data_IF_146728149543
#
_entry.id   IF_146728149543
#
_cell.length_a   1.000
_cell.length_b   1.000
_cell.length_c   1.000
_cell.angle_alpha   90.00
_cell.angle_beta   90.00
_cell.angle_gamma   90.00
#
_symmetry.space_group_name_H-M   'P 1'
#
loop_
_entity.id
_entity.type
_entity.pdbx_description
1 polymer ?
#
# COMPACT_ATOMS: atom_id res chain seq x y z
N UNK A 1 -22.07 -8.05 -37.19
CA UNK A 1 -20.55 -8.17 -36.65
C UNK A 1 -21.39 -8.14 -34.92
N UNK A 2 -20.83 -9.72 -34.58
CA UNK A 2 -21.33 -9.74 -32.97
C UNK A 2 -19.77 -9.36 -32.48
N UNK A 3 -20.58 -8.03 -31.46
CA UNK A 3 -19.59 -7.78 -30.30
C UNK A 3 -19.28 -8.95 -29.19
N UNK A 4 -17.84 -9.63 -29.71
CA UNK A 4 -17.45 -10.03 -28.68
C UNK A 4 -17.50 -9.66 -27.25
N UNK A 5 -18.37 -10.71 -26.69
CA UNK A 5 -18.28 -10.41 -25.11
C UNK A 5 -17.42 -10.49 -24.25
N UNK A 6 -16.78 -9.19 -23.22
CA UNK A 6 -15.64 -10.09 -22.72
C UNK A 6 -16.08 -10.72 -21.47
N UNK A 7 -15.29 -12.03 -21.60
CA UNK A 7 -15.54 -12.84 -20.42
C UNK A 7 -14.66 -12.76 -19.75
N UNK A 8 -15.38 -12.61 -18.34
CA UNK A 8 -14.81 -12.10 -17.13
C UNK A 8 -14.65 -13.67 -16.26
N UNK A 9 -13.06 -13.59 -15.84
CA UNK A 9 -12.76 -14.92 -15.08
C UNK A 9 -12.12 -14.72 -13.53
N UNK A 10 -12.71 -15.29 -12.62
CA UNK A 10 -12.37 -14.45 -10.99
C UNK A 10 -12.07 -15.58 -10.27
N UNK A 11 -10.34 -15.48 -9.69
CA UNK A 11 -9.88 -16.24 -8.52
C UNK A 11 -10.03 -15.24 -7.36
N UNK A 12 -10.74 -16.32 -6.45
CA UNK A 12 -10.83 -16.11 -4.95
C UNK A 12 -10.32 -17.47 -4.16
N UNK A 13 -9.65 -16.81 -2.50
CA UNK A 13 -9.79 -18.08 -1.60
C UNK A 13 -10.53 -18.24 -0.95
N UNK A 14 -11.81 -17.16 -0.90
CA UNK A 14 -13.01 -17.36 0.01
C UNK A 14 -14.06 -17.55 -0.83
N UNK A 15 -15.02 -18.63 -0.57
CA UNK A 15 -15.78 -19.29 -1.24
C UNK A 15 -17.01 -18.23 -0.79
N UNK A 16 -17.39 -17.53 0.88
CA UNK A 16 -18.49 -17.05 1.14
C UNK A 16 -18.33 -15.48 1.03
N UNK A 17 -18.00 -14.90 0.04
CA UNK A 17 -18.00 -13.62 -0.67
C UNK A 17 -19.19 -13.49 -1.69
N UNK A 18 -20.25 -12.30 -1.80
CA UNK A 18 -20.89 -12.05 -3.14
C UNK A 18 -20.54 -11.88 -4.38
N UNK A 19 -18.88 -11.42 -4.25
CA UNK A 19 -17.95 -11.62 -5.08
C UNK A 19 -17.60 -13.10 -5.73
N UNK A 20 -18.05 -14.34 -5.35
CA UNK A 20 -17.88 -15.24 -5.77
C UNK A 20 -18.87 -16.24 -5.79
N UNK A 21 -20.54 -15.37 -6.30
CA UNK A 21 -21.90 -15.86 -6.79
C UNK A 21 -21.37 -16.07 -7.87
N UNK A 22 -22.43 -17.10 -8.65
CA UNK A 22 -22.26 -17.91 -9.81
C UNK A 22 -22.67 -17.11 -11.03
N UNK A 23 -23.29 -15.92 -10.93
CA UNK A 23 -23.37 -14.97 -11.85
C UNK A 23 -22.71 -13.64 -12.12
N UNK A 24 -21.40 -13.59 -11.01
CA UNK A 24 -20.73 -12.51 -10.94
C UNK A 24 -19.25 -12.80 -12.09
N UNK A 25 -18.94 -13.78 -12.46
CA UNK A 25 -18.28 -13.96 -13.62
C UNK A 25 -18.46 -15.44 -14.15
N UNK A 26 -17.78 -15.41 -15.16
CA UNK A 26 -18.21 -16.44 -16.36
C UNK A 26 -17.84 -17.77 -16.07
N UNK A 27 -16.33 -17.95 -14.97
CA UNK A 27 -15.86 -18.41 -14.36
C UNK A 27 -15.31 -18.37 -12.96
N UNK A 28 -15.53 -19.08 -12.27
CA UNK A 28 -14.94 -19.03 -11.08
C UNK A 28 -13.94 -19.88 -10.37
N UNK A 29 -12.63 -19.88 -10.18
CA UNK A 29 -12.10 -20.51 -9.44
C UNK A 29 -11.66 -20.18 -7.96
N UNK A 30 -11.77 -20.90 -7.16
CA UNK A 30 -11.50 -21.08 -5.44
C UNK A 30 -10.04 -21.79 -5.25
N UNK A 31 -8.85 -20.99 -5.56
CA UNK A 31 -7.65 -21.01 -5.47
C UNK A 31 -7.17 -20.19 -4.24
N UNK A 32 -6.02 -20.53 -3.58
CA UNK A 32 -4.85 -19.57 -3.37
C UNK A 32 -4.76 -18.56 -4.27
N UNK A 33 -4.48 -17.37 -3.32
CA UNK A 33 -3.72 -16.37 -4.07
C UNK A 33 -2.23 -16.23 -3.91
N UNK A 34 -1.44 -17.50 -4.82
CA UNK A 34 -0.55 -17.43 -4.68
C UNK A 34 0.30 -17.11 -6.06
N UNK A 35 1.55 -17.04 -6.66
CA UNK A 35 2.16 -17.14 -8.03
C UNK A 35 1.84 -18.61 -8.75
N UNK A 36 1.89 -19.76 -7.74
CA UNK A 36 1.77 -20.89 -8.60
C UNK A 36 0.44 -21.15 -9.25
N UNK A 37 -0.35 -20.77 -8.27
CA UNK A 37 -1.58 -20.88 -8.55
C UNK A 37 -2.33 -20.09 -9.61
N UNK A 38 -1.81 -18.62 -9.32
CA UNK A 38 -2.05 -17.88 -10.75
C UNK A 38 -1.21 -18.31 -12.25
N UNK A 39 -0.60 -18.43 -12.12
CA UNK A 39 0.33 -19.42 -13.16
C UNK A 39 -0.67 -20.53 -13.94
N UNK A 40 -0.87 -21.34 -12.75
CA UNK A 40 -1.72 -22.19 -13.49
C UNK A 40 -2.83 -22.46 -14.26
N UNK A 41 -3.54 -21.26 -14.04
CA UNK A 41 -4.92 -20.23 -14.19
C UNK A 41 -4.66 -20.10 -15.47
N UNK A 42 -3.59 -19.09 -15.64
CA UNK A 42 -3.15 -17.97 -16.84
C UNK A 42 -3.01 -18.62 -17.60
N UNK A 43 -2.27 -20.63 -17.60
CA UNK A 43 -1.74 -21.50 -18.71
C UNK A 43 -2.66 -22.24 -19.25
N UNK A 44 -3.95 -21.95 -18.37
CA UNK A 44 -5.10 -22.62 -19.08
C UNK A 44 -5.82 -21.78 -19.64
N UNK A 45 -6.18 -20.21 -18.80
CA UNK A 45 -7.19 -19.86 -19.31
C UNK A 45 -6.68 -18.65 -20.40
N UNK A 46 -5.43 -18.38 -20.82
CA UNK A 46 -4.70 -17.72 -21.17
C UNK A 46 -5.49 -16.51 -21.64
N UNK A 47 -5.68 -15.02 -20.53
CA UNK A 47 -6.44 -14.55 -20.39
C UNK A 47 -5.29 -13.15 -21.52
N UNK A 48 -6.08 -12.20 -21.55
CA UNK A 48 -5.56 -11.04 -22.70
C UNK A 48 -4.92 -9.65 -21.32
N UNK A 49 -5.54 -10.04 -20.23
CA UNK A 49 -4.80 -9.40 -19.05
C UNK A 49 -5.60 -9.49 -17.75
N UNK A 50 -5.18 -9.16 -16.41
CA UNK A 50 -5.56 -9.02 -15.74
C UNK A 50 -5.78 -7.82 -14.30
N UNK A 51 -6.66 -8.24 -13.66
CA UNK A 51 -6.95 -6.85 -12.82
C UNK A 51 -6.51 -7.44 -11.47
N UNK A 52 -6.11 -6.39 -11.10
CA UNK A 52 -5.15 -6.93 -8.83
C UNK A 52 -5.80 -5.81 -8.39
N UNK A 53 -6.62 -4.54 -8.47
CA UNK A 53 -6.74 -3.69 -7.57
C UNK A 53 -8.04 -3.92 -6.49
N UNK A 54 -8.89 -4.82 -7.00
CA UNK A 54 -9.90 -5.54 -6.07
C UNK A 54 -9.25 -6.49 -5.27
N UNK A 55 -8.47 -7.05 -5.16
CA UNK A 55 -8.17 -8.26 -4.35
C UNK A 55 -7.47 -7.63 -3.09
N UNK A 56 -6.90 -6.14 -2.85
CA UNK A 56 -6.23 -6.28 -1.81
C UNK A 56 -5.18 -6.28 -2.01
N UNK A 57 -4.25 -6.07 -1.05
CA UNK A 57 -2.86 -6.01 -0.63
C UNK A 57 -1.88 -7.67 -0.95
N UNK A 58 -2.71 -8.80 -1.03
CA UNK A 58 -2.14 -10.07 -1.34
C UNK A 58 -2.38 -10.37 -2.98
N UNK A 59 -3.95 -9.46 -3.55
CA UNK A 59 -3.59 -9.76 -4.98
C UNK A 59 -2.77 -8.63 -5.96
N UNK A 60 -2.33 -7.70 -5.20
CA UNK A 60 -1.60 -6.58 -5.68
C UNK A 60 -0.29 -7.07 -6.06
N UNK A 61 0.13 -7.78 -4.59
CA UNK A 61 1.40 -7.89 -4.64
C UNK A 61 1.63 -9.36 -5.87
N UNK A 62 0.73 -10.20 -6.02
CA UNK A 62 0.80 -10.69 -7.58
C UNK A 62 1.27 -9.79 -8.76
N UNK A 63 1.10 -8.90 -9.12
CA UNK A 63 1.40 -7.88 -9.76
C UNK A 63 3.04 -8.45 -10.70
N UNK A 64 3.92 -8.38 -9.80
CA UNK A 64 5.47 -8.32 -10.49
C UNK A 64 5.02 -10.19 -11.04
N UNK A 65 4.70 -11.11 -10.10
CA UNK A 65 4.37 -12.37 -11.16
C UNK A 65 4.12 -12.44 -13.00
N UNK A 66 2.57 -12.11 -12.34
CA UNK A 66 1.68 -12.25 -13.60
C UNK A 66 2.66 -11.16 -14.78
N UNK A 67 3.56 -10.08 -14.64
CA UNK A 67 4.09 -9.49 -15.48
C UNK A 67 5.23 -10.04 -16.41
N UNK A 68 5.95 -11.41 -15.25
CA UNK A 68 7.00 -12.23 -15.51
C UNK A 68 6.26 -13.37 -15.93
N UNK A 69 5.00 -13.49 -16.07
CA UNK A 69 4.25 -14.40 -17.09
C UNK A 69 4.09 -13.95 -17.99
N UNK A 70 3.84 -12.50 -18.80
CA UNK A 70 3.47 -11.71 -19.45
C UNK A 70 2.26 -11.51 -19.70
N UNK A 71 1.45 -12.03 -18.58
CA UNK A 71 -0.13 -10.84 -18.59
C UNK A 71 0.12 -9.62 -18.36
N UNK A 72 -1.10 -9.13 -18.76
CA UNK A 72 -0.65 -7.25 -19.03
C UNK A 72 -1.81 -6.92 -17.62
N UNK A 73 -1.04 -5.92 -17.02
CA UNK A 73 -1.79 -5.65 -16.03
C UNK A 73 -2.79 -4.35 -16.42
N UNK A 74 -4.27 -4.97 -16.19
CA UNK A 74 -5.12 -3.78 -16.72
C UNK A 74 -5.50 -2.98 -15.79
N UNK A 75 -6.20 -1.75 -15.62
CA UNK A 75 -6.19 -0.77 -14.78
C UNK A 75 -4.77 0.18 -14.51
N UNK A 76 -4.71 0.45 -12.90
CA UNK A 76 -3.24 0.80 -12.47
C UNK A 76 -1.85 0.10 -13.15
N UNK A 77 -1.13 0.93 -13.84
CA UNK A 77 0.20 0.40 -14.20
C UNK A 77 0.53 -0.37 -12.62
N UNK A 78 1.59 -1.16 -12.62
CA UNK A 78 2.49 -1.68 -11.86
C UNK A 78 3.24 -1.15 -11.43
N UNK A 79 4.18 -0.19 -12.16
CA UNK A 79 4.94 1.24 -11.48
C UNK A 79 3.93 2.18 -10.72
N UNK A 80 2.99 2.74 -11.06
CA UNK A 80 1.96 3.17 -10.44
C UNK A 80 1.57 3.02 -9.00
N UNK A 81 1.00 1.50 -9.06
CA UNK A 81 1.02 0.73 -7.65
C UNK A 81 2.12 0.72 -6.69
N UNK A 82 3.63 0.53 -7.24
CA UNK A 82 4.55 0.78 -6.73
C UNK A 82 4.87 2.24 -6.05
N UNK A 83 4.61 3.34 -7.24
CA UNK A 83 5.28 4.66 -6.56
C UNK A 83 3.80 4.95 -5.59
N UNK A 84 2.91 4.62 -5.31
CA UNK A 84 1.83 5.07 -4.01
C UNK A 84 1.92 3.82 -3.02
N UNK A 85 3.01 3.27 -3.10
CA UNK A 85 3.04 1.99 -2.00
C UNK A 85 4.38 2.75 -1.25
N UNK A 86 5.20 3.28 -2.26
CA UNK A 86 6.65 3.62 -1.75
C UNK A 86 6.17 4.94 -1.29
N UNK A 87 7.12 5.79 -0.13
CA UNK A 87 6.38 7.31 0.60
C UNK A 87 7.18 8.00 0.20
N UNK A 88 8.48 7.72 -0.38
CA UNK A 88 9.41 8.84 -1.11
C UNK A 88 9.02 8.91 -2.90
N UNK A 89 8.65 8.10 -3.30
CA UNK A 89 8.07 8.59 -4.75
C UNK A 89 6.65 8.86 -4.84
N UNK A 90 5.74 8.64 -3.37
CA UNK A 90 4.43 9.15 -3.62
C UNK A 90 4.66 10.85 -3.29
N UNK A 91 5.65 10.77 -2.43
CA UNK A 91 5.72 12.09 -2.20
C UNK A 91 5.91 13.20 -3.80
N UNK A 92 6.97 12.78 -3.86
CA UNK A 92 7.07 13.19 -5.16
C UNK A 92 6.33 13.38 -6.21
N UNK A 93 5.08 12.68 -5.98
CA UNK A 93 4.20 12.55 -6.97
C UNK A 93 3.18 13.83 -6.57
N UNK A 94 2.67 13.58 -5.25
CA UNK A 94 2.54 14.64 -4.55
C UNK A 94 2.81 16.33 -5.07
N UNK A 95 4.22 16.62 -4.74
CA UNK A 95 4.59 17.79 -4.70
C UNK A 95 4.28 18.03 -6.48
N UNK A 96 5.03 16.85 -7.45
CA UNK A 96 4.94 17.13 -8.82
C UNK A 96 3.44 17.78 -9.64
N UNK A 97 2.03 16.94 -8.68
CA UNK A 97 0.80 17.60 -9.09
C UNK A 97 0.17 18.54 -7.58
N UNK A 98 0.95 19.47 -6.71
CA UNK A 98 0.32 20.14 -6.29
C UNK A 98 -0.23 19.61 -4.86
N UNK A 99 -0.19 18.55 -4.95
CA UNK A 99 -1.18 18.21 -3.79
C UNK A 99 -0.86 18.32 -2.07
N UNK A 100 -1.35 19.13 -1.57
CA UNK A 100 -0.71 19.25 0.11
C UNK A 100 -0.83 18.06 0.74
N UNK A 101 0.24 17.81 1.39
CA UNK A 101 0.86 17.19 2.06
C UNK A 101 1.35 17.46 3.39
N UNK A 102 1.36 16.83 4.59
CA UNK A 102 1.65 16.59 6.14
C UNK A 102 2.95 16.75 5.92
N UNK A 103 4.10 18.03 6.05
CA UNK A 103 5.32 17.57 6.32
C UNK A 103 6.22 16.47 7.17
N UNK A 104 6.98 16.34 6.35
CA UNK A 104 7.43 15.03 7.69
C UNK A 104 8.31 14.08 6.86
N UNK A 105 9.38 13.15 7.25
CA UNK A 105 10.86 12.32 6.47
C UNK A 105 10.75 11.27 7.28
N UNK A 106 11.12 10.12 6.70
CA UNK A 106 11.64 8.98 6.65
C UNK A 106 13.09 8.57 7.44
N UNK A 107 12.98 8.34 9.25
CA UNK A 107 14.42 8.10 9.39
C UNK A 107 14.99 6.86 9.91
N UNK A 108 16.03 7.16 10.61
CA UNK A 108 16.12 5.57 10.95
C UNK A 108 16.87 5.90 12.64
N UNK A 109 17.66 6.85 12.91
CA UNK A 109 17.81 7.42 14.68
C UNK A 109 17.34 8.77 15.28
N UNK A 110 17.41 8.52 16.31
CA UNK A 110 16.58 9.42 17.11
C UNK A 110 17.17 10.84 16.73
N UNK A 111 18.31 11.35 16.23
CA UNK A 111 18.88 12.45 16.10
C UNK A 111 18.49 12.57 14.56
N UNK A 112 18.38 12.02 14.05
CA UNK A 112 17.52 12.41 12.40
C UNK A 112 16.29 12.86 12.66
N UNK A 113 15.41 12.20 13.69
CA UNK A 113 14.28 12.24 13.88
C UNK A 113 13.65 13.66 14.45
N UNK A 114 15.07 13.79 15.64
CA UNK A 114 15.36 15.30 16.26
C UNK A 114 15.23 16.16 15.32
N UNK A 115 15.94 15.88 13.82
CA UNK A 115 16.04 17.57 13.14
C UNK A 115 14.81 17.29 12.34
N UNK A 116 14.80 16.31 11.83
CA UNK A 116 13.03 16.49 10.80
C UNK A 116 11.98 17.14 12.04
N UNK A 117 12.01 16.69 13.30
CA UNK A 117 10.55 17.03 13.89
C UNK A 117 11.28 18.87 14.39
N UNK A 118 12.39 19.40 14.58
CA UNK A 118 13.00 21.06 14.75
C UNK A 118 12.81 21.26 13.05
N UNK A 119 13.02 21.08 12.57
CA UNK A 119 12.57 21.49 10.85
C UNK A 119 11.06 21.91 10.75
N UNK A 120 10.38 20.80 10.77
CA UNK A 120 9.09 20.92 10.65
C UNK A 120 7.98 21.82 11.63
N UNK A 121 8.41 21.47 12.80
CA UNK A 121 8.12 21.87 14.29
C UNK A 121 7.30 20.89 14.59
N UNK A 122 7.15 20.91 16.07
CA UNK A 122 6.39 20.39 17.10
C UNK A 122 4.70 20.64 17.45
N UNK A 123 4.12 20.03 17.34
CA UNK A 123 4.27 18.45 17.68
C UNK A 123 4.27 17.78 16.88
N UNK A 124 4.86 16.69 16.65
CA UNK A 124 4.82 15.43 15.42
C UNK A 124 4.56 14.42 15.83
N UNK A 125 4.12 13.51 14.66
CA UNK A 125 3.51 11.93 14.65
C UNK A 125 4.95 10.94 14.26
N UNK A 126 5.09 10.18 15.34
CA UNK A 126 6.33 8.83 15.08
C UNK A 126 5.42 7.60 14.88
N UNK A 127 6.14 7.23 13.93
CA UNK A 127 5.21 6.12 13.79
C UNK A 127 6.05 4.81 12.67
N UNK A 128 6.63 3.85 13.00
CA UNK A 128 7.51 2.06 12.95
C UNK A 128 6.39 2.65 10.91
N UNK A 129 7.45 1.94 10.15
CA UNK A 129 6.46 2.15 8.88
C UNK A 129 6.07 0.86 8.51
N UNK A 130 6.24 0.26 9.45
CA UNK A 130 5.65 -1.45 8.83
C UNK A 130 4.84 -1.78 9.94
N UNK A 131 3.82 -0.93 10.60
CA UNK A 131 2.67 -0.98 11.84
C UNK A 131 1.61 -0.55 11.03
N UNK A 132 0.32 -1.42 10.79
CA UNK A 132 -1.51 -1.41 10.46
C UNK A 132 -1.56 -1.17 11.14
N UNK A 133 -2.87 0.07 11.15
CA UNK A 133 -4.11 0.18 12.15
C UNK A 133 -3.55 0.95 13.17
N UNK A 134 -2.39 1.99 12.96
CA UNK A 134 -2.04 2.58 13.79
C UNK A 134 -1.23 2.46 14.94
N UNK A 135 -1.22 0.88 15.46
CA UNK A 135 -0.21 0.42 16.13
C UNK A 135 1.18 1.39 16.49
N UNK A 136 1.42 1.52 17.82
CA UNK A 136 2.79 2.03 18.35
C UNK A 136 2.92 3.93 17.22
N UNK A 137 1.91 4.35 16.64
CA UNK A 137 2.15 5.97 16.61
C UNK A 137 1.86 6.27 18.17
N UNK A 138 2.96 7.94 18.02
CA UNK A 138 2.98 8.49 19.54
C UNK A 138 2.97 9.60 18.57
N UNK A 139 2.43 10.58 19.60
CA UNK A 139 2.69 12.03 19.42
C UNK A 139 3.60 12.68 20.04
N UNK A 140 4.81 13.52 19.62
CA UNK A 140 6.07 13.84 20.23
C UNK A 140 5.88 15.17 20.49
N UNK A 141 5.92 15.98 21.73
CA UNK A 141 5.61 17.53 22.04
C UNK A 141 7.59 18.43 22.20
N UNK A 142 8.21 16.98 22.59
CA UNK A 142 9.70 17.89 22.12
C UNK A 142 10.62 16.69 21.96
N UNK A 143 11.83 17.09 21.90
CA UNK A 143 13.04 15.61 21.37
C UNK A 143 13.23 15.10 22.28
N UNK A 144 12.87 15.13 23.93
CA UNK A 144 12.87 14.07 25.03
C UNK A 144 12.27 12.46 24.99
N UNK A 145 10.79 13.52 24.27
CA UNK A 145 9.77 12.15 23.82
C UNK A 145 10.14 11.60 22.58
N UNK A 146 10.59 12.42 21.50
CA UNK A 146 11.22 11.73 20.39
C UNK A 146 12.38 10.64 21.06
N UNK A 147 13.36 10.84 21.61
CA UNK A 147 14.29 9.75 22.03
C UNK A 147 13.45 8.89 23.03
N UNK A 148 12.95 8.75 23.70
CA UNK A 148 12.02 7.83 24.49
C UNK A 148 11.23 6.87 23.55
N UNK A 149 10.73 7.75 22.51
CA UNK A 149 10.04 6.96 21.45
C UNK A 149 10.45 6.05 20.62
N UNK A 150 11.30 6.48 19.81
CA UNK A 150 12.50 5.87 19.15
C UNK A 150 13.17 4.60 19.94
N UNK A 151 13.81 4.84 21.16
CA UNK A 151 13.97 3.81 22.11
C UNK A 151 13.06 2.74 21.96
N UNK A 152 11.45 2.86 22.06
CA UNK A 152 10.87 1.98 22.57
C UNK A 152 10.28 1.11 20.99
N UNK A 153 10.85 1.96 19.84
CA UNK A 153 10.42 1.45 18.94
C UNK A 153 11.65 0.08 18.25
N UNK A 154 12.74 1.07 17.79
CA UNK A 154 14.47 0.23 18.17
C UNK A 154 14.17 -1.12 18.83
N UNK A 155 13.51 -1.63 20.30
CA UNK A 155 13.44 -2.61 20.58
C UNK A 155 12.74 -3.60 20.62
N UNK A 156 11.99 -3.37 19.63
CA UNK A 156 10.76 -3.91 19.07
C UNK A 156 11.05 -4.42 17.30
N UNK A 157 12.08 -3.25 16.73
CA UNK A 157 11.92 -3.51 15.27
C UNK A 157 13.44 -2.69 15.00
N UNK A 158 14.60 -3.57 15.15
CA UNK A 158 15.91 -2.47 14.79
C UNK A 158 16.31 -2.43 13.49
N UNK A 159 15.75 -2.50 12.57
CA UNK A 159 15.87 -2.25 11.43
C UNK A 159 15.28 -1.47 9.83
N UNK A 160 13.81 -0.91 10.47
CA UNK A 160 12.95 -0.79 10.21
C UNK A 160 12.93 1.18 10.65
N UNK A 161 12.59 1.49 8.99
CA UNK A 161 12.46 2.91 8.75
C UNK A 161 11.05 3.76 9.99
N UNK A 162 11.41 4.54 10.11
CA UNK A 162 10.76 5.73 11.32
C UNK A 162 9.92 6.85 10.45
N UNK A 163 8.83 6.99 10.27
CA UNK A 163 8.07 8.06 9.98
C UNK A 163 7.69 9.25 10.88
N UNK A 164 8.90 10.38 10.71
CA UNK A 164 7.97 11.50 11.48
C UNK A 164 6.91 12.87 10.94
N UNK A 165 5.73 12.68 10.66
CA UNK A 165 4.72 13.59 10.46
C UNK A 165 4.71 14.60 11.13
N UNK A 166 4.37 16.17 10.67
CA UNK A 166 3.80 17.22 11.16
C UNK A 166 2.47 16.21 11.81
N UNK A 167 2.53 16.88 12.99
CA UNK A 167 0.96 17.00 13.54
C UNK A 167 -0.27 17.40 13.18
N UNK A 168 -1.03 17.61 12.53
CA UNK A 168 -1.92 18.77 11.91
C UNK A 168 -3.54 19.03 13.09
N UNK A 169 -3.26 19.68 13.26
CA UNK A 169 -4.19 19.63 15.09
C UNK A 169 -5.56 20.68 14.25
N UNK A 170 -7.09 20.18 14.36
CA UNK A 170 -7.75 21.56 13.81
C UNK A 170 -7.99 21.46 12.70
N UNK A 171 -7.43 20.22 11.52
CA UNK A 171 -7.41 20.36 10.29
C UNK A 171 -8.95 19.31 10.16
N UNK A 172 -9.62 19.99 9.21
CA UNK A 172 -11.15 19.37 8.45
C UNK A 172 -10.24 18.87 7.33
N UNK A 173 -10.68 17.29 7.25
CA UNK A 173 -10.79 16.64 6.15
C UNK A 173 -11.92 16.48 5.62
N UNK A 174 -12.40 16.78 4.23
CA UNK A 174 -13.27 16.90 3.66
C UNK A 174 -12.96 15.12 2.89
N UNK A 175 -13.86 13.94 3.30
CA UNK A 175 -13.96 12.72 2.78
C UNK A 175 -15.00 13.39 1.59
N UNK A 176 -14.97 13.07 0.29
CA UNK A 176 -16.41 12.97 -0.40
C UNK A 176 -16.95 11.51 -0.42
#
# INVERSE_FOLDING_TARGET
SSAASDVYKRQNNNPETVSTDFDIADKLYFEPLTAEDVESIVNIEKPDGAVVQFGGQTAIKLTEALMKMGVKILGTKAEDVDAAEDRELFDEILQKTGIPRAAGGTVFTAEEAKKVANEIGYPVLVRPSYVLGGQGMKIAWNDDEIEEFIGIINRIAQEHPILVDKYLQGCLLYTS
#
